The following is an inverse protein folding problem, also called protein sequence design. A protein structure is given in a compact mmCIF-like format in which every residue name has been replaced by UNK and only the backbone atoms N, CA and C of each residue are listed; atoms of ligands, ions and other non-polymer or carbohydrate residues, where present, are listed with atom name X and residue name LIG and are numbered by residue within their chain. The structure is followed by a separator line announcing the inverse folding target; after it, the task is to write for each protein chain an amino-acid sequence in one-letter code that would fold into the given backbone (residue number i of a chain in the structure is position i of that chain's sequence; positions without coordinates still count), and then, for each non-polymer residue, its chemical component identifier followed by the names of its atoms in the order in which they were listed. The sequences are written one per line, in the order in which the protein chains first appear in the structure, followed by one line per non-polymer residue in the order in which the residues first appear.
data_IF_449250767839
#
_entry.id   IF_449250767839
#
_cell.length_a   1.000
_cell.length_b   1.000
_cell.length_c   1.000
_cell.angle_alpha   90.00
_cell.angle_beta   90.00
_cell.angle_gamma   90.00
#
_symmetry.space_group_name_H-M   'P 1'
#
loop_
_entity.id
_entity.type
_entity.pdbx_description
1 polymer ?
#
# COMPACT_ATOMS: atom_id res chain seq x y z
N UNK A 1 11.60 -16.34 80.68
CA UNK A 1 10.00 -16.92 80.02
C UNK A 1 9.93 -16.42 78.79
N UNK A 2 10.12 -17.13 77.54
CA UNK A 2 10.35 -16.93 76.45
C UNK A 2 8.78 -17.34 76.11
N UNK A 3 7.84 -16.01 75.26
CA UNK A 3 6.62 -16.21 74.84
C UNK A 3 6.70 -16.23 73.35
N UNK A 4 7.06 -17.15 72.56
CA UNK A 4 6.74 -17.62 71.25
C UNK A 4 5.38 -17.48 70.76
N UNK A 5 5.16 -16.18 70.38
CA UNK A 5 4.20 -16.13 69.43
C UNK A 5 3.97 -16.73 67.92
N UNK A 6 3.40 -17.53 67.76
CA UNK A 6 2.85 -18.91 66.88
C UNK A 6 2.41 -17.57 65.50
N UNK A 7 2.71 -17.61 64.49
CA UNK A 7 2.19 -16.89 63.47
C UNK A 7 0.85 -18.03 62.86
N UNK A 8 -0.49 -17.29 62.76
CA UNK A 8 -1.18 -18.58 62.41
C UNK A 8 -1.45 -18.29 60.87
N UNK A 9 -0.91 -19.15 59.87
CA UNK A 9 -0.92 -19.36 58.41
C UNK A 9 -2.39 -19.07 57.82
N UNK A 10 -3.06 -18.31 57.29
CA UNK A 10 -4.32 -18.28 56.82
C UNK A 10 -4.45 -19.28 55.80
N UNK A 11 -5.31 -20.46 55.39
CA UNK A 11 -4.78 -21.32 54.83
C UNK A 11 -6.44 -21.04 54.20
N UNK A 12 -6.17 -19.94 52.81
CA UNK A 12 -7.51 -20.02 52.11
C UNK A 12 -8.21 -20.88 51.58
N UNK A 13 -9.58 -20.89 52.28
CA UNK A 13 -10.65 -21.87 51.28
C UNK A 13 -10.93 -21.64 50.58
N UNK A 14 -10.22 -21.93 49.35
CA UNK A 14 -10.93 -22.09 47.26
C UNK A 14 -12.11 -22.18 47.75
N UNK A 15 -12.77 -22.20 47.31
CA UNK A 15 -14.24 -22.33 46.82
C UNK A 15 -14.11 -22.61 45.24
N UNK A 16 -14.66 -23.58 45.35
CA UNK A 16 -14.73 -24.05 43.60
C UNK A 16 -15.10 -22.97 42.33
N UNK A 17 -16.18 -21.82 43.26
CA UNK A 17 -16.35 -20.87 42.57
C UNK A 17 -15.47 -19.89 41.97
N UNK A 18 -14.45 -19.77 42.88
CA UNK A 18 -13.62 -18.45 43.07
C UNK A 18 -12.37 -18.83 41.97
N UNK A 19 -12.23 -20.57 42.02
CA UNK A 19 -10.96 -20.81 40.59
C UNK A 19 -11.85 -20.82 39.45
N UNK A 20 -12.88 -21.05 39.36
CA UNK A 20 -13.71 -20.99 38.15
C UNK A 20 -13.58 -19.70 37.69
N UNK A 21 -14.10 -18.49 38.17
CA UNK A 21 -14.31 -17.41 38.32
C UNK A 21 -12.23 -17.09 37.49
N UNK A 22 -11.42 -17.34 38.14
CA UNK A 22 -10.14 -16.95 38.07
C UNK A 22 -9.72 -17.55 36.32
N UNK A 23 -10.43 -18.98 36.32
CA UNK A 23 -9.50 -19.58 35.18
C UNK A 23 -10.98 -18.84 34.02
N UNK A 24 -12.17 -18.57 34.24
CA UNK A 24 -12.59 -18.20 33.16
C UNK A 24 -12.04 -16.79 32.56
N UNK A 25 -11.03 -15.99 33.49
CA UNK A 25 -10.94 -14.51 33.30
C UNK A 25 -9.44 -14.67 32.64
N UNK A 26 -9.11 -15.30 32.91
CA UNK A 26 -7.61 -16.30 31.91
C UNK A 26 -7.71 -16.60 30.71
N UNK A 27 -8.96 -17.54 30.34
CA UNK A 27 -9.51 -18.00 29.14
C UNK A 27 -9.69 -16.36 27.65
N UNK A 28 -10.38 -15.54 28.57
CA UNK A 28 -10.85 -14.45 28.44
C UNK A 28 -10.16 -13.59 27.96
N UNK A 29 -8.65 -13.21 28.66
CA UNK A 29 -7.37 -12.44 28.69
C UNK A 29 -6.20 -13.17 27.12
N UNK A 30 -6.58 -14.24 27.04
CA UNK A 30 -5.75 -15.39 26.40
C UNK A 30 -6.84 -15.18 24.66
N UNK A 31 -7.53 -15.01 24.82
CA UNK A 31 -9.08 -15.02 23.73
C UNK A 31 -8.88 -13.69 23.08
N UNK A 32 -8.71 -12.74 24.07
CA UNK A 32 -8.47 -11.11 23.72
C UNK A 32 -6.95 -10.89 22.84
N UNK A 33 -6.29 -11.44 23.49
CA UNK A 33 -4.69 -11.37 23.33
C UNK A 33 -4.90 -12.26 21.41
N UNK A 34 -5.08 -13.34 21.47
CA UNK A 34 -4.94 -13.82 19.92
C UNK A 34 -5.54 -12.55 19.00
N UNK A 35 -6.82 -12.28 19.34
CA UNK A 35 -7.64 -11.25 18.67
C UNK A 35 -6.72 -9.98 18.10
N UNK A 36 -6.09 -9.48 18.82
CA UNK A 36 -4.94 -8.66 18.94
C UNK A 36 -4.01 -8.84 18.19
N UNK A 37 -3.38 -10.18 18.55
CA UNK A 37 -2.19 -10.46 17.66
C UNK A 37 -2.17 -10.36 15.95
N UNK A 38 -3.83 -11.24 15.34
CA UNK A 38 -4.21 -11.28 14.46
C UNK A 38 -4.30 -9.90 13.68
N UNK A 39 -4.78 -8.80 14.12
CA UNK A 39 -4.75 -7.29 13.71
C UNK A 39 -3.51 -6.98 13.88
N UNK A 40 -2.42 -6.98 14.31
CA UNK A 40 -1.15 -6.20 14.25
C UNK A 40 -0.71 -6.96 12.95
N UNK A 41 -0.49 -7.96 12.53
CA UNK A 41 0.02 -9.02 11.45
C UNK A 41 -0.62 -8.48 9.84
N UNK A 42 -2.65 -7.90 9.83
CA UNK A 42 -2.88 -7.44 8.96
C UNK A 42 -2.92 -6.57 8.79
N UNK A 43 -2.99 -5.43 9.60
CA UNK A 43 -2.34 -3.94 9.49
C UNK A 43 -1.05 -3.71 9.02
N UNK A 44 0.06 -4.67 8.98
CA UNK A 44 1.62 -4.79 8.52
C UNK A 44 1.64 -5.11 7.08
N UNK A 45 1.41 -6.49 6.87
CA UNK A 45 0.88 -6.56 5.66
C UNK A 45 0.25 -5.08 4.71
N UNK A 46 -1.04 -5.06 5.21
CA UNK A 46 -1.98 -3.77 4.62
C UNK A 46 -0.79 -2.47 4.29
N UNK A 47 0.01 -2.49 5.54
CA UNK A 47 0.70 -0.56 4.91
C UNK A 47 2.13 -1.31 3.70
N UNK A 48 2.61 -2.39 3.95
CA UNK A 48 3.22 -2.74 2.69
C UNK A 48 2.25 -2.68 1.32
N UNK A 49 1.49 -3.69 1.07
CA UNK A 49 0.96 -3.29 -0.65
C UNK A 49 0.17 -1.56 -0.55
N UNK A 50 -0.43 -1.30 0.55
CA UNK A 50 -0.45 0.88 0.43
C UNK A 50 0.86 1.14 -0.25
N UNK A 51 1.87 0.99 0.40
CA UNK A 51 3.52 1.27 -0.13
C UNK A 51 3.77 1.10 -1.57
N UNK A 52 3.96 -0.10 -1.65
CA UNK A 52 4.39 -0.64 -3.17
C UNK A 52 3.24 0.14 -4.18
N UNK A 53 1.96 0.29 -3.71
CA UNK A 53 0.82 0.76 -4.62
C UNK A 53 0.89 1.95 -5.14
N UNK A 54 1.45 2.88 -3.71
CA UNK A 54 1.84 4.40 -3.93
C UNK A 54 2.85 5.04 -5.12
N UNK A 55 4.15 3.34 -4.76
CA UNK A 55 5.01 4.06 -4.99
C UNK A 55 5.27 3.73 -6.73
N UNK A 56 4.23 2.76 -7.19
CA UNK A 56 3.97 2.35 -8.38
C UNK A 56 3.27 3.16 -9.21
N UNK A 57 2.35 4.03 -8.40
CA UNK A 57 1.59 5.09 -8.68
C UNK A 57 2.56 6.32 -8.99
N UNK A 58 2.92 6.80 -7.95
CA UNK A 58 3.88 8.05 -8.21
C UNK A 58 5.17 7.88 -9.43
N UNK A 59 5.34 6.28 -9.34
CA UNK A 59 6.46 6.20 -11.02
C UNK A 59 5.68 6.20 -12.54
N UNK A 60 4.56 5.62 -12.28
CA UNK A 60 3.59 5.87 -13.42
C UNK A 60 3.32 7.20 -14.09
N UNK A 61 2.66 7.80 -12.47
CA UNK A 61 2.67 9.46 -13.01
C UNK A 61 3.61 10.19 -13.28
N UNK A 62 5.12 10.18 -13.26
CA UNK A 62 6.29 10.81 -13.09
C UNK A 62 6.50 10.13 -14.94
N UNK A 63 6.35 9.02 -15.25
CA UNK A 63 6.69 8.48 -16.45
C UNK A 63 5.87 9.11 -17.45
N UNK A 64 4.30 9.44 -16.98
CA UNK A 64 3.43 10.18 -17.87
C UNK A 64 3.55 11.42 -18.27
N UNK A 65 4.22 12.03 -17.43
CA UNK A 65 4.31 13.81 -17.03
C UNK A 65 5.30 13.62 -17.96
N UNK A 66 6.20 13.06 -18.21
CA UNK A 66 7.92 13.26 -18.80
C UNK A 66 7.67 12.37 -20.56
N UNK A 67 6.76 11.70 -20.79
CA UNK A 67 5.94 11.80 -21.98
C UNK A 67 5.13 12.65 -22.50
N UNK A 68 4.27 13.66 -21.51
CA UNK A 68 3.50 14.38 -21.94
C UNK A 68 4.54 15.97 -22.08
N UNK A 69 5.54 16.11 -21.43
CA UNK A 69 6.16 17.14 -21.70
C UNK A 69 7.13 16.78 -23.64
N UNK A 70 7.61 15.44 -23.52
CA UNK A 70 8.23 15.12 -24.45
C UNK A 70 7.60 15.59 -25.97
N UNK A 71 6.04 14.78 -25.50
CA UNK A 71 5.02 15.23 -26.78
C UNK A 71 4.66 16.81 -26.72
N UNK A 72 4.59 17.66 -26.26
CA UNK A 72 4.55 18.83 -25.44
C UNK A 72 6.01 19.87 -26.93
N UNK A 73 6.77 19.31 -26.74
CA UNK A 73 7.97 19.72 -27.14
C UNK A 73 8.15 19.24 -28.46
N UNK A 74 7.54 18.68 -28.82
CA UNK A 74 7.40 17.53 -30.54
C UNK A 74 6.75 18.65 -31.20
N UNK A 75 5.54 18.65 -30.33
CA UNK A 75 4.65 19.79 -31.05
C UNK A 75 4.90 21.25 -31.30
N UNK A 76 5.61 21.81 -30.66
CA UNK A 76 6.62 23.09 -30.88
C UNK A 76 7.41 23.26 -31.80
N UNK A 77 8.08 21.60 -31.87
CA UNK A 77 9.27 21.79 -33.34
C UNK A 77 8.25 22.15 -35.07
N UNK A 78 9.13 22.86 -36.00
CA UNK A 78 9.31 22.82 -36.94
C UNK A 78 8.81 21.82 -38.11
N UNK A 79 9.26 20.29 -36.95
CA UNK A 79 9.19 18.58 -37.58
C UNK A 79 7.32 18.20 -36.93
N UNK A 80 6.57 18.67 -36.29
CA UNK A 80 5.68 18.29 -36.31
C UNK A 80 4.52 19.31 -37.33
N UNK A 81 5.03 20.67 -37.53
CA UNK A 81 4.43 21.55 -38.54
C UNK A 81 4.46 20.66 -39.78
N UNK A 82 6.02 20.37 -40.47
CA UNK A 82 5.86 19.55 -41.21
C UNK A 82 5.28 18.60 -41.65
N UNK A 83 5.75 17.61 -40.54
CA UNK A 83 3.90 16.81 -40.71
C UNK A 83 2.94 16.44 -40.81
N UNK A 84 2.20 17.51 -39.67
CA UNK A 84 0.90 17.94 -40.16
C UNK A 84 0.65 18.87 -41.36
N UNK A 85 1.57 19.77 -42.24
CA UNK A 85 1.61 19.88 -43.44
C UNK A 85 1.36 19.00 -44.39
N UNK A 86 2.18 17.87 -44.56
CA UNK A 86 2.19 16.65 -45.29
C UNK A 86 1.14 15.74 -44.82
N UNK A 87 0.70 16.16 -44.37
CA UNK A 87 -0.81 14.66 -44.03
C UNK A 87 -2.10 15.86 -44.49
N UNK A 88 -1.68 16.95 -43.62
CA UNK A 88 -3.45 17.87 -43.95
C UNK A 88 -3.52 18.70 -45.12
N UNK A 89 -2.35 18.97 -45.78
CA UNK A 89 -2.64 19.88 -47.03
C UNK A 89 -1.79 19.52 -48.50
N UNK A 90 -1.44 18.05 -48.40
CA UNK A 90 -0.69 17.01 -49.45
C UNK A 90 0.81 17.94 -49.44
N UNK A 91 1.43 18.49 -48.45
CA UNK A 91 2.57 19.37 -48.89
C UNK A 91 4.14 18.44 -48.78
N UNK A 92 4.58 18.67 -49.92
CA UNK A 92 6.20 17.75 -49.98
C UNK A 92 6.88 19.16 -50.21
N UNK A 93 8.08 18.33 -49.37
CA UNK A 93 9.26 19.42 -49.70
C UNK A 93 9.92 19.33 -51.28
N UNK A 94 10.57 20.72 -51.34
CA UNK A 94 10.97 20.57 -53.12
C UNK A 94 11.37 19.83 -53.75
N UNK A 95 12.16 18.81 -52.47
CA UNK A 95 13.49 17.98 -53.16
C UNK A 95 12.99 16.55 -52.95
N UNK A 96 11.18 15.81 -52.56
CA UNK A 96 11.00 14.71 -52.22
C UNK A 96 9.67 14.34 -53.86
N UNK A 97 9.38 13.67 -53.90
CA UNK A 97 8.68 13.31 -54.38
C UNK A 97 7.61 12.38 -54.66
N UNK A 98 6.06 12.38 -54.78
CA UNK A 98 5.08 12.20 -53.99
C UNK A 98 4.64 11.18 -54.86
N UNK A 99 4.88 9.62 -54.57
CA UNK A 99 3.88 8.10 -55.26
C UNK A 99 3.28 7.79 -54.67
N UNK A 100 1.49 8.01 -55.28
CA UNK A 100 0.32 8.00 -54.98
C UNK A 100 0.10 6.72 -55.93
N UNK A 101 -0.40 5.36 -54.96
CA UNK A 101 -0.64 4.13 -55.58
C UNK A 101 -1.38 4.41 -56.55
N UNK A 102 -1.60 3.91 -58.06
CA UNK A 102 -2.84 3.96 -59.31
C UNK A 102 -3.62 2.90 -58.57
N UNK A 103 -4.64 3.02 -58.66
CA UNK A 103 -6.26 2.41 -58.81
C UNK A 103 -6.14 1.25 -60.15
#
# INVERSE_FOLDING_TARGET
MAKSSTKKSVRYRQSPVITFLVVAAVIFICVTSIVRATSLHTKSKQLAETEKTMELKVEEAKQEQANLDAQEKYMQTNEYIEDVAKDKLGLVKPDELVIRPAE
#
